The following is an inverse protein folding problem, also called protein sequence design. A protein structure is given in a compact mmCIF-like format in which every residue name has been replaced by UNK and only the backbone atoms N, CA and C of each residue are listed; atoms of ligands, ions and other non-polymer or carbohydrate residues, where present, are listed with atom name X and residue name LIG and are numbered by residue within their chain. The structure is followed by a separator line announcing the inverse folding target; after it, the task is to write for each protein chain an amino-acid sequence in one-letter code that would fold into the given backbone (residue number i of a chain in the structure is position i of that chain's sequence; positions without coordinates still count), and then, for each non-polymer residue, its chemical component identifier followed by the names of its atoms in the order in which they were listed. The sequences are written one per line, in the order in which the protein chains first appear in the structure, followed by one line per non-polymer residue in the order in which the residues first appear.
data_IF_170371171740
#
_entry.id   IF_170371171740
#
_cell.length_a   1.000
_cell.length_b   1.000
_cell.length_c   1.000
_cell.angle_alpha   90.00
_cell.angle_beta   90.00
_cell.angle_gamma   90.00
#
_symmetry.space_group_name_H-M   'P 1'
#
loop_
_entity.id
_entity.type
_entity.pdbx_description
1 polymer ?
#
# COMPACT_ATOMS: atom_id res chain seq x y z
N UNK A 1 -54.14 58.87 29.26
CA UNK A 1 -54.29 59.14 27.18
C UNK A 1 -53.14 58.64 27.37
N UNK A 2 -53.17 56.98 27.06
CA UNK A 2 -54.03 56.34 26.29
C UNK A 2 -54.06 56.20 25.12
N UNK A 3 -53.38 54.35 24.59
CA UNK A 3 -54.54 53.71 23.45
C UNK A 3 -53.60 52.40 23.34
N UNK A 4 -53.34 51.33 24.30
CA UNK A 4 -54.59 49.82 23.81
C UNK A 4 -53.73 48.98 23.37
N UNK A 5 -53.22 48.20 23.76
CA UNK A 5 -53.60 46.51 24.43
C UNK A 5 -54.42 45.97 23.42
N UNK A 6 -53.71 44.60 22.64
CA UNK A 6 -54.36 43.39 23.07
C UNK A 6 -53.60 42.45 22.29
N UNK A 7 -53.57 41.14 23.13
CA UNK A 7 -52.97 39.78 23.56
C UNK A 7 -52.66 38.81 22.39
N UNK A 8 -51.84 38.12 23.36
CA UNK A 8 -51.08 36.61 22.96
C UNK A 8 -52.57 35.73 22.33
N UNK A 9 -51.69 34.41 21.61
CA UNK A 9 -52.56 33.49 21.18
C UNK A 9 -51.29 32.76 20.50
N UNK A 10 -50.93 31.56 21.62
CA UNK A 10 -49.97 30.50 21.40
C UNK A 10 -50.76 29.47 21.15
N UNK A 11 -50.65 28.67 19.82
CA UNK A 11 -51.26 27.13 19.45
C UNK A 11 -50.52 26.77 18.29
N UNK A 12 -49.94 25.38 18.54
CA UNK A 12 -49.65 24.33 18.00
C UNK A 12 -49.78 23.42 17.37
N UNK A 13 -49.84 22.33 17.13
CA UNK A 13 -49.46 22.48 15.51
C UNK A 13 -50.54 21.43 14.98
N UNK A 14 -51.15 21.97 13.55
CA UNK A 14 -52.03 20.60 12.69
C UNK A 14 -51.42 19.70 12.16
N UNK A 15 -51.92 18.42 12.42
CA UNK A 15 -51.84 17.12 11.44
C UNK A 15 -52.42 17.20 10.39
N UNK A 16 -52.34 17.34 8.95
CA UNK A 16 -52.98 16.86 8.27
C UNK A 16 -53.14 15.92 7.21
N UNK A 17 -54.03 14.86 7.10
CA UNK A 17 -53.94 13.66 6.84
C UNK A 17 -53.70 12.80 4.71
N UNK A 18 -53.02 12.12 4.55
CA UNK A 18 -53.01 11.47 3.23
C UNK A 18 -54.28 11.29 2.83
N UNK A 19 -54.40 10.95 0.81
CA UNK A 19 -54.73 9.97 0.78
C UNK A 19 -54.32 9.11 -0.48
N UNK A 20 -54.84 7.72 -0.74
CA UNK A 20 -54.52 6.87 -0.98
C UNK A 20 -54.83 6.15 -2.69
N UNK A 21 -53.51 5.82 -3.42
CA UNK A 21 -53.56 4.22 -4.08
C UNK A 21 -54.75 4.76 -5.45
N UNK A 22 -54.06 4.69 -6.38
CA UNK A 22 -54.23 3.27 -7.58
C UNK A 22 -52.71 3.01 -8.38
N UNK A 23 -52.40 1.78 -8.77
CA UNK A 23 -51.94 1.21 -9.70
C UNK A 23 -50.95 1.89 -10.62
N UNK A 24 -49.52 1.15 -10.32
CA UNK A 24 -49.47 -0.47 -11.01
C UNK A 24 -48.61 -0.52 -12.20
N UNK A 25 -47.58 -0.83 -12.73
CA UNK A 25 -46.39 -1.02 -13.52
C UNK A 25 -45.37 -1.63 -13.13
N UNK A 26 -45.70 -2.96 -14.06
CA UNK A 26 -43.98 -3.54 -13.29
C UNK A 26 -43.17 -3.92 -14.76
N UNK A 27 -41.91 -4.06 -15.03
CA UNK A 27 -41.09 -4.12 -15.69
C UNK A 27 -40.46 -6.16 -15.85
N UNK A 28 -40.53 -6.62 -16.88
CA UNK A 28 -40.19 -7.59 -17.26
C UNK A 28 -39.22 -8.91 -17.03
N UNK A 29 -39.37 -10.09 -16.71
CA UNK A 29 -38.28 -10.72 -16.24
C UNK A 29 -37.81 -12.11 -17.91
N UNK A 30 -36.81 -12.21 -18.26
CA UNK A 30 -36.11 -13.25 -18.92
C UNK A 30 -34.64 -12.86 -19.55
N UNK A 31 -33.51 -13.59 -19.74
CA UNK A 31 -33.48 -14.97 -19.58
C UNK A 31 -31.76 -14.83 -19.71
N UNK A 32 -30.93 -15.83 -18.93
CA UNK A 32 -29.72 -16.43 -19.03
C UNK A 32 -29.50 -17.76 -18.64
N UNK A 33 -29.07 -18.73 -19.63
CA UNK A 33 -29.11 -19.98 -19.21
C UNK A 33 -27.62 -20.55 -19.50
N UNK A 34 -27.25 -21.45 -18.58
CA UNK A 34 -26.28 -22.59 -17.98
C UNK A 34 -25.33 -22.92 -18.72
N UNK A 35 -24.22 -23.56 -17.93
CA UNK A 35 -22.72 -24.73 -18.43
C UNK A 35 -21.78 -24.21 -17.91
N UNK A 36 -20.53 -24.99 -18.37
CA UNK A 36 -20.44 -26.00 -16.98
C UNK A 36 -19.19 -27.26 -16.61
N UNK A 37 -18.36 -26.83 -16.15
CA UNK A 37 -17.05 -27.65 -15.62
C UNK A 37 -16.11 -28.11 -16.56
N UNK A 38 -14.51 -28.52 -15.99
CA UNK A 38 -13.47 -29.45 -15.36
C UNK A 38 -12.70 -29.61 -16.91
N UNK A 39 -11.72 -30.16 -17.16
CA UNK A 39 -10.12 -30.58 -16.04
C UNK A 39 -9.07 -30.96 -16.96
N UNK A 40 -7.68 -30.39 -16.25
CA UNK A 40 -6.21 -31.21 -17.05
C UNK A 40 -5.86 -31.70 -18.31
N UNK A 41 -4.39 -31.67 -18.40
CA UNK A 41 -3.02 -31.95 -17.91
C UNK A 41 -2.52 -32.67 -19.12
N UNK A 42 -0.52 -33.08 -18.56
CA UNK A 42 -0.03 -32.84 -19.31
C UNK A 42 1.03 -33.44 -20.69
N UNK A 43 2.20 -33.91 -21.09
CA UNK A 43 3.79 -33.74 -21.17
C UNK A 43 4.90 -34.44 -21.67
N UNK A 44 5.80 -33.97 -21.28
CA UNK A 44 7.17 -35.27 -22.03
C UNK A 44 7.38 -35.23 -23.08
N UNK A 45 9.18 -35.89 -23.60
CA UNK A 45 10.29 -35.43 -23.14
C UNK A 45 10.87 -36.17 -24.48
N UNK A 46 12.18 -36.03 -24.21
CA UNK A 46 13.45 -37.14 -24.96
C UNK A 46 13.96 -36.93 -25.88
N UNK A 47 14.97 -37.25 -26.38
CA UNK A 47 16.65 -37.35 -26.18
C UNK A 47 17.25 -38.27 -26.81
N UNK A 48 19.00 -38.07 -27.72
CA UNK A 48 20.22 -38.56 -27.49
C UNK A 48 19.96 -39.79 -28.31
N UNK A 49 21.55 -39.94 -29.19
CA UNK A 49 22.00 -40.83 -28.88
C UNK A 49 23.67 -40.75 -29.94
N UNK A 50 24.89 -41.16 -29.59
CA UNK A 50 26.02 -41.35 -29.60
C UNK A 50 26.61 -42.46 -29.83
N UNK A 51 28.10 -42.69 -30.71
CA UNK A 51 29.01 -43.55 -31.24
C UNK A 51 30.55 -44.00 -31.03
N UNK A 52 31.27 -44.58 -30.31
CA UNK A 52 32.28 -44.78 -29.98
C UNK A 52 33.66 -45.01 -30.49
N UNK A 53 34.85 -44.89 -30.59
CA UNK A 53 36.00 -45.05 -31.40
C UNK A 53 37.24 -45.62 -30.48
N UNK A 54 37.64 -46.90 -29.98
CA UNK A 54 38.24 -47.34 -29.39
C UNK A 54 39.72 -46.76 -28.75
N UNK A 55 40.53 -46.29 -29.84
CA UNK A 55 41.50 -45.41 -29.23
C UNK A 55 40.76 -44.09 -28.82
N UNK A 56 39.66 -43.50 -28.40
CA UNK A 56 38.93 -42.73 -27.63
C UNK A 56 38.73 -42.66 -26.59
N UNK A 57 38.38 -43.72 -26.39
CA UNK A 57 37.74 -44.55 -25.12
C UNK A 57 39.17 -44.50 -24.06
N UNK A 58 40.49 -45.36 -24.67
CA UNK A 58 41.70 -45.24 -23.89
C UNK A 58 42.25 -43.88 -23.53
N UNK A 59 42.08 -43.05 -24.23
CA UNK A 59 42.12 -41.38 -23.87
C UNK A 59 41.65 -40.57 -22.79
N UNK A 60 40.08 -40.99 -23.28
CA UNK A 60 38.75 -40.72 -21.91
C UNK A 60 39.04 -41.39 -20.88
N UNK A 61 39.84 -42.69 -20.61
CA UNK A 61 39.76 -43.50 -19.74
C UNK A 61 40.88 -42.68 -18.73
N UNK A 62 41.88 -42.03 -19.52
CA UNK A 62 43.09 -41.75 -18.81
C UNK A 62 42.62 -39.71 -17.87
N UNK A 63 41.71 -39.31 -19.08
CA UNK A 63 41.10 -38.33 -19.04
C UNK A 63 40.14 -38.13 -17.19
N UNK A 64 39.41 -39.37 -17.46
CA UNK A 64 38.62 -39.91 -16.43
C UNK A 64 39.66 -39.74 -15.27
N UNK A 65 40.38 -40.41 -14.88
CA UNK A 65 41.42 -40.89 -13.78
C UNK A 65 41.75 -39.46 -13.56
N UNK A 66 42.30 -38.82 -13.96
CA UNK A 66 43.20 -37.22 -13.77
C UNK A 66 42.15 -35.95 -13.29
N UNK A 67 40.90 -36.41 -13.81
CA UNK A 67 39.55 -35.82 -13.15
C UNK A 67 39.07 -35.93 -11.93
N UNK A 68 39.70 -37.62 -11.64
CA UNK A 68 38.74 -37.79 -10.53
C UNK A 68 39.63 -37.54 -9.53
N UNK A 69 41.11 -37.49 -9.82
CA UNK A 69 42.26 -37.07 -9.13
C UNK A 69 42.37 -36.02 -8.49
N UNK A 70 41.98 -34.78 -9.37
CA UNK A 70 41.46 -33.40 -9.35
C UNK A 70 40.44 -33.08 -8.56
N UNK A 71 39.55 -33.89 -8.75
CA UNK A 71 37.75 -33.74 -7.48
C UNK A 71 38.58 -34.22 -6.35
N UNK A 72 39.10 -34.79 -6.43
CA UNK A 72 39.61 -35.69 -5.00
C UNK A 72 40.41 -34.95 -4.26
N UNK A 73 41.43 -33.84 -4.93
CA UNK A 73 42.28 -32.46 -4.24
C UNK A 73 41.70 -31.15 -4.31
N UNK A 74 40.65 -31.25 -4.42
CA UNK A 74 39.97 -30.18 -4.30
C UNK A 74 39.03 -30.35 -2.67
N UNK A 75 40.04 -29.69 -2.51
CA UNK A 75 39.11 -29.09 -0.99
C UNK A 75 38.49 -27.96 -0.78
N UNK A 76 37.12 -27.37 -0.86
CA UNK A 76 36.37 -26.36 -0.76
C UNK A 76 36.92 -25.22 0.39
N UNK A 77 37.50 -24.47 0.10
CA UNK A 77 38.01 -23.12 1.02
C UNK A 77 37.10 -22.95 1.96
N UNK A 78 36.96 -23.55 3.08
CA UNK A 78 36.27 -22.68 4.11
C UNK A 78 36.11 -20.99 3.96
N UNK A 79 34.89 -20.66 3.25
CA UNK A 79 34.61 -19.00 3.20
C UNK A 79 33.91 -19.11 4.67
N UNK A 80 34.97 -18.25 5.58
CA UNK A 80 34.16 -18.34 6.70
C UNK A 80 32.65 -17.28 6.53
N UNK A 81 31.61 -17.70 6.55
CA UNK A 81 30.50 -17.03 6.90
C UNK A 81 30.71 -15.79 7.68
N UNK A 82 30.76 -14.40 6.78
CA UNK A 82 30.84 -13.38 7.19
C UNK A 82 29.94 -13.37 9.16
N UNK A 83 30.21 -13.32 10.13
CA UNK A 83 29.20 -13.70 11.94
C UNK A 83 28.40 -12.65 11.22
N UNK A 84 27.29 -13.70 11.28
CA UNK A 84 26.05 -12.62 10.91
C UNK A 84 26.05 -12.02 12.78
N UNK A 85 25.98 -10.97 12.90
CA UNK A 85 26.00 -10.17 14.05
C UNK A 85 25.26 -10.38 14.81
N UNK A 86 25.39 -10.68 16.12
CA UNK A 86 24.10 -11.31 16.91
C UNK A 86 23.15 -11.68 16.50
N UNK A 87 22.55 -12.99 16.89
CA UNK A 87 21.36 -13.87 16.85
C UNK A 87 20.59 -12.36 16.38
N UNK A 88 19.98 -12.04 15.13
CA UNK A 88 18.71 -11.09 15.16
C UNK A 88 17.66 -11.18 16.51
N UNK A 89 17.21 -9.75 16.80
CA UNK A 89 16.80 -10.12 18.00
C UNK A 89 15.16 -10.63 17.59
N UNK A 90 14.55 -11.78 18.11
CA UNK A 90 13.02 -12.31 17.21
C UNK A 90 12.44 -10.93 17.59
N UNK A 91 11.96 -10.86 16.17
CA UNK A 91 10.35 -10.09 15.96
C UNK A 91 11.22 -8.76 15.58
N UNK A 92 12.44 -8.67 15.44
CA UNK A 92 13.16 -7.60 14.25
C UNK A 92 13.22 -7.54 12.79
N UNK A 93 12.57 -7.31 11.61
CA UNK A 93 13.13 -7.39 10.60
C UNK A 93 14.11 -7.23 10.37
N UNK A 94 14.99 -7.47 9.39
CA UNK A 94 16.25 -6.87 8.78
C UNK A 94 15.78 -6.27 8.19
N UNK A 95 17.42 -4.55 9.00
CA UNK A 95 16.78 -3.52 8.17
C UNK A 95 18.63 -3.24 7.53
N UNK A 96 18.96 -2.45 6.30
CA UNK A 96 19.91 -2.17 6.00
C UNK A 96 20.66 -0.80 6.27
N UNK A 97 19.50 -0.44 6.75
CA UNK A 97 20.01 0.99 7.23
C UNK A 97 19.83 1.10 9.03
N UNK A 98 20.98 1.25 9.62
CA UNK A 98 20.79 1.36 10.33
C UNK A 98 20.31 2.81 11.50
N UNK A 99 18.84 3.04 11.69
CA UNK A 99 18.07 4.20 12.08
C UNK A 99 18.92 5.09 13.05
N UNK A 100 19.13 4.61 14.24
CA UNK A 100 19.78 4.71 15.48
C UNK A 100 20.85 5.08 14.89
N UNK A 101 22.37 4.87 13.99
CA UNK A 101 23.30 5.58 13.62
C UNK A 101 23.27 6.87 13.27
N UNK A 102 22.03 6.91 11.80
CA UNK A 102 21.78 7.96 11.32
C UNK A 102 20.89 8.92 12.22
N UNK A 103 20.31 8.33 12.61
CA UNK A 103 19.13 9.50 13.35
C UNK A 103 20.72 10.71 14.39
N UNK A 104 21.62 9.61 14.64
CA UNK A 104 22.46 10.87 15.54
C UNK A 104 23.35 11.76 14.67
N UNK A 105 23.88 11.39 13.53
CA UNK A 105 24.06 12.43 12.31
C UNK A 105 23.84 13.53 12.02
N UNK A 106 21.88 13.86 12.32
CA UNK A 106 21.08 14.68 11.91
C UNK A 106 21.31 15.51 12.40
N UNK A 107 22.31 16.66 11.83
CA UNK A 107 22.79 18.05 12.80
C UNK A 107 21.93 19.04 13.41
N UNK A 108 20.59 19.03 12.39
CA UNK A 108 19.46 19.64 13.33
C UNK A 108 18.29 19.15 13.57
N UNK A 109 18.40 19.61 15.04
CA UNK A 109 16.63 19.13 15.89
C UNK A 109 15.61 19.34 15.00
N UNK A 110 15.18 19.89 14.24
CA UNK A 110 13.93 20.29 13.76
C UNK A 110 13.86 19.34 12.83
N UNK A 111 15.01 18.90 11.76
CA UNK A 111 14.78 17.73 10.79
C UNK A 111 14.68 16.04 11.72
N UNK A 112 14.77 16.10 12.82
CA UNK A 112 14.15 14.44 13.88
C UNK A 112 12.74 14.32 13.25
N UNK A 113 11.99 15.67 13.29
CA UNK A 113 10.94 15.31 13.51
C UNK A 113 10.07 15.60 12.08
N UNK A 114 9.73 14.62 11.04
CA UNK A 114 9.29 14.75 9.52
C UNK A 114 7.62 14.58 9.33
N UNK A 115 6.94 15.28 10.62
CA UNK A 115 5.36 14.93 10.89
C UNK A 115 5.09 16.01 9.87
N UNK A 116 3.58 16.12 9.34
CA UNK A 116 2.76 17.04 8.57
C UNK A 116 2.92 18.31 9.74
N UNK A 117 2.51 18.25 11.21
CA UNK A 117 1.84 18.97 12.37
C UNK A 117 3.62 20.08 12.43
N UNK A 118 4.67 19.14 12.67
CA UNK A 118 6.11 19.81 12.83
C UNK A 118 6.56 21.10 12.19
N UNK A 119 6.11 20.44 10.20
CA UNK A 119 6.26 21.15 9.30
C UNK A 119 5.24 21.95 8.88
N UNK A 120 4.52 22.06 8.83
CA UNK A 120 3.39 22.85 8.13
C UNK A 120 2.40 23.68 9.27
N UNK A 121 2.15 22.96 10.58
CA UNK A 121 1.35 22.98 11.38
C UNK A 121 -0.08 22.21 11.66
N UNK A 122 -1.20 22.89 12.03
CA UNK A 122 -2.08 22.12 12.38
C UNK A 122 -3.01 23.44 11.39
N UNK A 123 -2.91 24.55 11.02
CA UNK A 123 -3.91 25.34 10.69
C UNK A 123 -3.68 25.24 9.10
N UNK A 124 -2.76 24.75 8.71
CA UNK A 124 -3.02 24.63 6.94
C UNK A 124 -3.98 23.79 6.64
N UNK A 125 -4.14 23.64 5.33
CA UNK A 125 -4.88 22.96 4.58
C UNK A 125 -4.74 21.31 4.63
N UNK A 126 -3.88 21.15 4.67
CA UNK A 126 -3.63 19.13 4.73
C UNK A 126 -3.90 18.69 5.68
N UNK A 127 -3.84 19.52 7.26
CA UNK A 127 -4.48 19.82 8.64
C UNK A 127 -6.08 19.37 8.34
N UNK A 128 -6.58 20.41 8.13
CA UNK A 128 -8.15 20.22 8.08
C UNK A 128 -8.96 19.58 6.76
N UNK A 129 -8.16 18.97 5.98
CA UNK A 129 -8.70 18.22 4.32
C UNK A 129 -8.59 16.90 5.87
N UNK A 130 -7.30 16.38 6.46
CA UNK A 130 -7.39 15.47 6.85
C UNK A 130 -8.33 14.94 7.83
N UNK A 131 -8.80 16.42 8.91
CA UNK A 131 -9.91 16.39 9.67
C UNK A 131 -11.40 15.80 9.22
N UNK A 132 -11.20 16.20 7.95
CA UNK A 132 -12.67 15.57 7.20
C UNK A 132 -12.82 14.77 6.47
N UNK A 133 -11.53 14.55 5.76
CA UNK A 133 -11.51 13.13 4.98
C UNK A 133 -11.17 11.96 5.59
N UNK A 134 -10.62 12.15 6.83
CA UNK A 134 -10.36 10.74 7.68
C UNK A 134 -11.97 9.91 7.71
N UNK A 135 -12.88 10.88 8.53
CA UNK A 135 -14.12 10.70 8.83
C UNK A 135 -15.00 9.34 7.52
N UNK A 136 -14.71 9.68 6.03
CA UNK A 136 -15.09 8.82 5.14
C UNK A 136 -14.07 7.75 4.78
N UNK A 137 -15.13 6.61 4.53
CA UNK A 137 -13.59 5.37 3.75
C UNK A 137 -14.79 4.65 2.83
N UNK A 138 -13.96 4.15 1.79
CA UNK A 138 -14.14 3.52 0.73
C UNK A 138 -14.87 4.49 -0.62
N UNK A 139 -15.79 4.07 -1.39
CA UNK A 139 -16.92 4.12 -2.29
C UNK A 139 -16.62 5.77 -1.82
N UNK A 140 -17.38 6.36 -0.53
CA UNK A 140 -17.78 7.71 -0.67
C UNK A 140 -17.02 8.38 -0.39
N UNK A 141 -15.45 8.18 -0.18
CA UNK A 141 -14.02 8.78 -0.19
C UNK A 141 -13.97 9.63 -1.50
N UNK A 142 -14.69 9.04 -2.45
CA UNK A 142 -14.11 9.91 -3.63
C UNK A 142 -15.29 10.45 -3.85
N UNK A 143 -16.23 10.67 -3.36
CA UNK A 143 -18.00 11.69 -3.55
C UNK A 143 -17.18 12.37 -2.46
N UNK A 144 -16.96 12.63 -1.54
CA UNK A 144 -16.68 13.67 0.05
C UNK A 144 -15.46 14.05 -0.57
N UNK A 145 -14.38 13.79 -1.01
CA UNK A 145 -12.82 14.55 -1.80
C UNK A 145 -13.37 15.01 -2.73
N UNK A 146 -14.27 14.93 -3.66
CA UNK A 146 -14.41 15.70 -4.71
C UNK A 146 -15.65 16.65 -5.08
N UNK A 147 -16.58 16.39 -4.09
CA UNK A 147 -17.27 17.41 -3.36
C UNK A 147 -17.01 18.63 -2.34
N UNK A 148 -15.80 18.23 -1.60
CA UNK A 148 -15.18 19.08 -0.79
C UNK A 148 -13.71 19.98 -1.39
N UNK A 149 -13.52 19.11 -2.61
CA UNK A 149 -12.54 19.86 -3.41
C UNK A 149 -12.75 20.45 -4.66
N UNK A 150 -14.72 20.44 -4.86
CA UNK A 150 -15.22 21.48 -5.94
C UNK A 150 -15.61 22.58 -4.85
N UNK A 151 -16.19 22.32 -4.11
CA UNK A 151 -16.93 23.76 -2.85
C UNK A 151 -15.80 24.20 -2.34
N UNK A 152 -15.26 25.35 -3.40
CA UNK A 152 -14.77 26.72 -2.91
C UNK A 152 -13.67 26.44 -1.45
N UNK A 153 -12.30 26.41 -1.55
CA UNK A 153 -11.24 26.86 -0.94
C UNK A 153 -11.03 26.85 0.61
N UNK A 154 -12.15 27.12 1.65
CA UNK A 154 -12.06 27.05 2.77
C UNK A 154 -11.53 25.70 3.67
N UNK A 155 -10.28 25.05 2.91
CA UNK A 155 -9.95 23.53 3.76
C UNK A 155 -8.66 24.43 4.08
N UNK A 156 -8.18 26.11 4.87
CA UNK A 156 -7.73 26.07 5.32
C UNK A 156 -6.16 27.33 4.59
N UNK A 157 -5.38 27.99 5.77
CA UNK A 157 -4.46 28.77 4.95
C UNK A 157 -3.39 28.12 4.10
N UNK A 158 -3.19 28.49 2.72
CA UNK A 158 -1.92 28.38 2.17
C UNK A 158 -0.47 29.08 2.28
N UNK A 159 0.40 28.55 2.86
CA UNK A 159 1.30 29.49 3.34
C UNK A 159 2.61 29.79 2.51
N UNK A 160 2.51 30.70 1.97
CA UNK A 160 4.11 31.07 0.76
C UNK A 160 5.56 30.73 1.03
N UNK A 161 5.61 30.51 2.42
CA UNK A 161 7.22 30.06 3.00
C UNK A 161 7.56 28.86 2.74
N UNK A 162 8.58 29.14 2.98
CA UNK A 162 9.99 27.54 2.49
C UNK A 162 9.81 27.04 3.52
N UNK A 163 9.64 25.40 3.62
CA UNK A 163 10.16 24.94 4.79
C UNK A 163 11.09 24.19 4.37
N UNK A 164 12.54 24.41 4.03
CA UNK A 164 13.81 23.68 3.11
C UNK A 164 15.15 23.81 4.40
N UNK A 165 15.66 23.03 4.36
CA UNK A 165 16.96 22.73 5.01
C UNK A 165 17.67 23.37 4.13
N UNK A 166 19.04 24.38 4.89
CA UNK A 166 20.04 24.48 3.65
C UNK A 166 21.49 24.26 4.00
N UNK A 167 22.02 23.34 3.43
CA UNK A 167 23.45 22.34 4.15
C UNK A 167 24.44 23.63 4.00
N UNK A 168 24.78 24.11 4.88
CA UNK A 168 26.62 24.56 4.79
C UNK A 168 27.48 23.48 4.57
N UNK A 169 28.12 23.41 3.24
CA UNK A 169 28.90 22.87 2.29
C UNK A 169 30.11 23.55 3.07
#
# INVERSE_FOLDING_TARGET
DDSSDDEDTKAAPAKRKLPASKAASTPSKKQKTESSSSDSSSSSDESSDESEDEDEVAKEKARRVEAAAAAAAWTPKKIEAPTLGEQGQKGVPFQRVDGEYWSTQIVDETLRDNSYAATFGEDGVGSKANTVLLKVRGKDFTREKNKKKRSTYLCGAIDLGSNSFKYTD
#
